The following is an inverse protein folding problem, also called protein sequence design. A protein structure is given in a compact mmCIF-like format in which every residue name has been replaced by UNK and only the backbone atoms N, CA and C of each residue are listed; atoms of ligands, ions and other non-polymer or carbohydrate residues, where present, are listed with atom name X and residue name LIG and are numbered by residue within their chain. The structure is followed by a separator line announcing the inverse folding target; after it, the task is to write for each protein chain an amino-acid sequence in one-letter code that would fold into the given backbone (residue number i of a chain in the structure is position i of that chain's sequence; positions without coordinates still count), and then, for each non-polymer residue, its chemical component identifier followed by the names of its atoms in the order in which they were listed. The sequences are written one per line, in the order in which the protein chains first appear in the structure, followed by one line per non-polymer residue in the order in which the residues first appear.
data_IF_214139767538
#
_entry.id   IF_214139767538
#
_cell.length_a   1.000
_cell.length_b   1.000
_cell.length_c   1.000
_cell.angle_alpha   90.00
_cell.angle_beta   90.00
_cell.angle_gamma   90.00
#
_symmetry.space_group_name_H-M   'P 1'
#
loop_
_entity.id
_entity.type
_entity.pdbx_description
1 polymer ?
#
# COMPACT_ATOMS: atom_id res chain seq x y z
N UNK A 1 -5.37 18.17 5.29
CA UNK A 1 -4.24 17.79 6.17
C UNK A 1 -4.06 16.45 5.74
N UNK A 2 -2.68 16.22 4.47
CA UNK A 2 -2.67 15.10 3.94
C UNK A 2 -1.29 14.00 4.60
N UNK A 3 -1.04 14.03 6.07
CA UNK A 3 -0.24 12.78 6.48
C UNK A 3 -0.45 12.01 5.97
N UNK A 4 -1.23 11.20 5.64
CA UNK A 4 -0.93 9.63 5.17
C UNK A 4 -0.17 10.09 3.79
N UNK A 5 -0.18 10.48 3.05
CA UNK A 5 0.19 10.57 1.40
C UNK A 5 1.51 11.53 1.77
N UNK A 6 2.13 12.12 2.89
CA UNK A 6 3.22 12.64 3.24
C UNK A 6 4.17 11.15 3.79
N UNK A 7 3.63 10.73 4.33
CA UNK A 7 4.39 8.98 5.09
C UNK A 7 4.63 8.58 4.04
N UNK A 8 3.43 8.15 3.34
CA UNK A 8 3.80 7.05 1.77
C UNK A 8 5.16 8.05 0.88
N UNK A 9 4.87 8.94 0.43
CA UNK A 9 6.14 9.97 0.48
C UNK A 9 7.12 9.61 0.59
N UNK A 10 7.65 9.57 2.10
CA UNK A 10 8.50 9.52 2.96
C UNK A 10 9.20 8.08 2.63
N UNK A 11 8.17 6.66 3.01
CA UNK A 11 8.35 5.43 2.91
C UNK A 11 9.64 5.12 2.10
N UNK A 12 8.62 6.24 0.28
CA UNK A 12 8.95 5.65 -0.92
C UNK A 12 10.33 6.49 -0.92
N UNK A 13 10.61 7.89 -0.79
CA UNK A 13 12.20 8.63 -0.94
C UNK A 13 13.41 7.49 0.20
N UNK A 14 13.10 7.20 1.77
CA UNK A 14 13.86 6.55 1.94
C UNK A 14 14.04 4.96 1.50
N UNK A 15 13.35 4.43 0.53
CA UNK A 15 13.58 3.28 -0.09
C UNK A 15 14.40 3.16 -1.09
N UNK A 16 13.96 4.50 -1.84
CA UNK A 16 15.05 4.66 -2.92
C UNK A 16 16.27 5.23 -2.59
N UNK A 17 16.46 5.92 -1.72
CA UNK A 17 18.14 6.00 -1.05
C UNK A 17 18.81 4.82 -0.90
N UNK A 18 17.99 4.05 -0.13
CA UNK A 18 18.79 2.65 0.22
C UNK A 18 18.91 1.54 -1.00
N UNK A 19 18.89 1.96 -2.08
CA UNK A 19 18.48 1.19 -3.48
C UNK A 19 17.95 0.00 -3.05
N UNK A 20 17.08 -0.24 -2.88
CA UNK A 20 15.75 -1.13 -2.35
C UNK A 20 14.92 -0.29 -4.22
N UNK A 21 14.74 -2.23 -4.76
CA UNK A 21 14.29 -2.49 -6.00
C UNK A 21 12.39 -2.25 -6.03
N UNK A 22 11.66 -2.77 -4.97
CA UNK A 22 10.99 -2.70 -4.71
C UNK A 22 10.17 -2.52 -3.49
N UNK A 23 8.67 -2.01 -3.08
CA UNK A 23 8.35 -1.40 -2.28
C UNK A 23 6.91 -2.73 -2.12
N UNK A 24 6.66 -3.22 -1.29
CA UNK A 24 5.43 -4.33 -1.35
C UNK A 24 4.50 -3.70 0.14
N UNK A 25 3.32 -3.66 -0.31
CA UNK A 25 2.83 -2.84 1.04
C UNK A 25 1.06 -3.73 0.97
N UNK A 26 0.50 -4.35 2.61
CA UNK A 26 -0.65 -4.89 2.69
C UNK A 26 -1.62 -4.16 3.04
N UNK A 27 -2.61 -4.40 2.56
CA UNK A 27 -3.93 -3.58 3.15
C UNK A 27 -5.64 -4.12 3.05
N UNK A 28 -6.49 -3.54 3.33
CA UNK A 28 -7.66 -4.13 3.30
C UNK A 28 -8.46 -4.01 2.32
N UNK A 29 -9.59 -4.11 1.49
CA UNK A 29 -10.00 -3.46 0.07
C UNK A 29 -10.93 -2.59 0.20
N UNK A 30 -11.63 -2.59 1.58
CA UNK A 30 -12.52 -1.51 2.59
C UNK A 30 -11.75 -0.06 2.57
N UNK A 31 -10.69 -0.26 2.74
CA UNK A 31 -9.74 0.99 2.98
C UNK A 31 -9.21 2.04 1.80
N UNK A 32 -10.61 2.47 1.43
CA UNK A 32 -10.59 3.26 0.00
C UNK A 32 -9.87 4.26 0.35
N UNK A 33 -10.01 4.71 1.76
CA UNK A 33 -8.84 6.19 1.62
C UNK A 33 -7.14 5.79 1.14
N UNK A 34 -7.09 4.69 2.07
CA UNK A 34 -5.43 4.03 2.12
C UNK A 34 -5.29 3.94 1.04
N UNK A 35 -6.10 3.04 -0.18
CA UNK A 35 -5.93 2.36 -1.54
C UNK A 35 -5.92 4.14 -2.31
N UNK A 36 -6.34 5.29 -2.43
CA UNK A 36 -6.24 6.10 -2.81
C UNK A 36 -5.11 6.69 -3.21
N UNK A 37 -4.34 6.84 -2.11
CA UNK A 37 -3.02 7.36 -1.45
C UNK A 37 -1.76 6.61 -2.57
N UNK A 38 -2.03 4.92 -2.33
CA UNK A 38 -1.09 4.14 -3.14
C UNK A 38 -1.01 3.97 -4.32
N UNK A 39 -2.33 4.29 -4.56
CA UNK A 39 -3.11 4.25 -6.11
C UNK A 39 -2.26 5.67 -6.76
N UNK A 40 -2.32 7.00 -6.13
CA UNK A 40 -1.82 7.79 -6.70
C UNK A 40 -0.17 7.96 -6.51
N UNK A 41 0.34 7.28 -5.76
CA UNK A 41 1.42 6.90 -5.31
C UNK A 41 2.57 5.79 -6.81
N UNK A 42 1.64 5.76 -7.44
CA UNK A 42 1.83 4.64 -8.22
C UNK A 42 2.23 3.04 -8.04
N UNK A 43 1.44 2.29 -6.62
CA UNK A 43 1.66 1.27 -6.60
C UNK A 43 0.43 0.60 -7.42
N UNK A 44 0.51 -0.63 -7.20
CA UNK A 44 -0.09 -1.61 -8.63
C UNK A 44 -0.55 -3.03 -7.61
N UNK A 45 -1.61 -3.15 -7.76
CA UNK A 45 -2.19 -4.54 -7.40
C UNK A 45 -1.09 -5.77 -7.76
N UNK A 46 -0.80 -6.25 -6.67
CA UNK A 46 -0.24 -7.84 -6.83
C UNK A 46 -1.37 -8.68 -6.51
N UNK A 47 -1.86 -8.77 -5.45
CA UNK A 47 -2.70 -10.26 -4.88
C UNK A 47 -3.70 -9.76 -4.25
N UNK A 48 -5.06 -10.33 -4.04
CA UNK A 48 -5.76 -10.62 -3.35
C UNK A 48 -6.05 -11.29 -2.87
N UNK A 49 -6.55 -11.77 -1.26
CA UNK A 49 -6.45 -12.41 -0.74
C UNK A 49 -7.96 -12.56 -0.39
N UNK A 50 -8.80 -13.37 -0.01
CA UNK A 50 -10.09 -13.76 0.97
C UNK A 50 -9.70 -13.97 2.34
N UNK A 51 -9.63 -13.68 3.58
CA UNK A 51 -9.47 -13.63 4.69
C UNK A 51 -10.56 -13.09 5.81
N UNK A 52 -10.12 -14.12 6.80
CA UNK A 52 -11.04 -13.77 7.87
C UNK A 52 -10.75 -13.27 9.16
N UNK A 53 -10.44 -11.93 9.73
CA UNK A 53 -9.41 -10.99 10.48
C UNK A 53 -10.93 -9.80 11.03
N UNK A 54 -10.06 -10.10 12.36
CA UNK A 54 -11.12 -8.58 12.96
C UNK A 54 -12.08 -9.22 13.15
N UNK A 55 -12.60 -10.32 13.06
CA UNK A 55 -14.20 -10.92 13.18
C UNK A 55 -15.14 -10.26 11.66
N UNK A 56 -14.51 -10.30 10.97
CA UNK A 56 -14.69 -10.25 9.65
C UNK A 56 -14.05 -10.60 8.29
N UNK A 57 -15.11 -10.84 7.29
CA UNK A 57 -14.64 -11.75 6.04
C UNK A 57 -14.23 -10.12 5.54
N UNK A 58 -12.83 -10.31 4.87
CA UNK A 58 -12.30 -9.24 4.39
C UNK A 58 -11.59 -9.56 2.63
N UNK A 59 -11.31 -8.69 2.20
CA UNK A 59 -10.03 -9.05 1.07
C UNK A 59 -9.04 -8.53 1.01
N UNK A 60 -8.03 -9.15 1.53
CA UNK A 60 -6.49 -8.67 1.82
C UNK A 60 -5.90 -7.83 0.33
N UNK A 61 -5.19 -7.10 0.39
CA UNK A 61 -4.77 -6.66 -1.01
C UNK A 61 -3.23 -6.70 -0.90
N UNK A 62 -2.51 -6.96 -1.14
CA UNK A 62 -1.01 -6.49 -1.60
C UNK A 62 -0.48 -6.07 -2.81
N UNK A 63 0.03 -5.09 -2.68
CA UNK A 63 0.37 -3.61 -3.71
C UNK A 63 1.83 -3.73 -3.76
N UNK A 64 2.14 -3.30 -4.87
CA UNK A 64 4.20 -3.27 -5.46
C UNK A 64 4.12 -2.17 -5.83
N UNK A 65 5.27 -1.15 -5.45
CA UNK A 65 5.67 -0.29 -6.19
C UNK A 65 7.53 -0.71 -6.83
N UNK A 66 7.30 -0.35 -7.98
CA UNK A 66 8.70 -0.82 -8.63
C UNK A 66 9.51 0.83 -8.55
N UNK A 67 10.94 0.65 -7.78
CA UNK A 67 11.97 2.09 -6.91
C UNK A 67 13.01 2.48 -8.58
#
# INVERSE_FOLDING_TARGET
LGIGRRLVDECIAFSRAKGYKTLTLWTNDILGSARRIYQAAGFKLAEEERHHSFGKDLVGQTWNLEL
#
